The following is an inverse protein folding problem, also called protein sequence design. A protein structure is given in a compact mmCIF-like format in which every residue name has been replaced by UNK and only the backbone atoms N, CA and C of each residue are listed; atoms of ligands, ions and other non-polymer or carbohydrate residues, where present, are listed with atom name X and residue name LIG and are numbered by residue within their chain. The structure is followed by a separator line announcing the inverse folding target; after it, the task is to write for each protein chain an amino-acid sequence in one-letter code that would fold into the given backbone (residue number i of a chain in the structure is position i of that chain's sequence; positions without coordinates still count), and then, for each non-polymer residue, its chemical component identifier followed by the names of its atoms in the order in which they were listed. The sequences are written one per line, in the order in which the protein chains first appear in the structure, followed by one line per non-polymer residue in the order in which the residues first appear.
data_IF_192052027401
#
_entry.id   IF_192052027401
#
_cell.length_a   1.000
_cell.length_b   1.000
_cell.length_c   1.000
_cell.angle_alpha   90.00
_cell.angle_beta   90.00
_cell.angle_gamma   90.00
#
_symmetry.space_group_name_H-M   'P 1'
#
loop_
_entity.id
_entity.type
_entity.pdbx_description
1 polymer ?
#
# COMPACT_ATOMS: atom_id res chain seq x y z
N UNK A 1 -7.53 -19.87 -17.94
CA UNK A 1 -7.73 -18.28 -17.70
C UNK A 1 -8.84 -18.18 -16.81
N UNK A 2 -8.19 -17.10 -15.42
CA UNK A 2 -9.75 -16.97 -15.00
C UNK A 2 -9.92 -15.48 -14.98
N UNK A 3 -11.28 -15.58 -15.83
CA UNK A 3 -12.16 -14.21 -15.10
C UNK A 3 -11.35 -13.01 -14.05
N UNK A 4 -10.63 -12.36 -13.85
CA UNK A 4 -10.27 -10.93 -12.99
C UNK A 4 -11.00 -10.18 -12.98
N UNK A 5 -11.42 -9.54 -11.83
CA UNK A 5 -11.72 -8.03 -11.97
C UNK A 5 -10.33 -7.36 -10.86
N UNK A 6 -11.04 -6.00 -11.01
CA UNK A 6 -9.76 -5.34 -10.67
C UNK A 6 -10.46 -4.00 -10.01
N UNK A 7 -9.97 -2.95 -9.02
CA UNK A 7 -11.36 -2.14 -8.90
C UNK A 7 -10.12 -0.95 -7.54
N UNK A 8 -9.71 0.02 -8.62
CA UNK A 8 -8.75 1.27 -7.67
C UNK A 8 -7.42 0.93 -8.90
N UNK A 9 -7.72 1.80 -9.91
CA UNK A 9 -6.64 1.78 -10.79
C UNK A 9 -5.65 2.88 -10.76
N UNK A 10 -4.73 3.12 -9.63
CA UNK A 10 -4.31 4.13 -9.47
C UNK A 10 -3.09 3.65 -9.61
N UNK A 11 -1.85 3.93 -8.78
CA UNK A 11 -0.38 3.88 -9.39
C UNK A 11 0.11 2.80 -9.31
N UNK A 12 -0.35 1.78 -7.99
CA UNK A 12 -0.05 0.73 -7.98
C UNK A 12 -0.86 -0.52 -8.48
N UNK A 13 -2.56 0.01 -8.13
CA UNK A 13 -3.64 -1.08 -8.47
C UNK A 13 -3.38 -1.35 -10.27
N UNK A 14 -3.24 0.02 -10.61
CA UNK A 14 -2.85 -0.14 -11.88
C UNK A 14 -2.08 -1.14 -12.58
N UNK A 15 -0.58 -0.71 -11.90
CA UNK A 15 0.45 -1.53 -12.61
C UNK A 15 0.23 -3.21 -12.00
N UNK A 16 -0.61 -3.25 -11.07
CA UNK A 16 -0.75 -4.71 -10.81
C UNK A 16 -1.88 -5.74 -11.51
N UNK A 17 -2.85 -4.91 -12.44
CA UNK A 17 -3.82 -4.79 -12.95
C UNK A 17 -2.94 -5.00 -14.73
N UNK A 18 -1.97 -4.16 -15.11
CA UNK A 18 -1.36 -4.16 -15.95
C UNK A 18 -0.74 -5.95 -16.30
N UNK A 19 0.20 -6.30 -14.75
CA UNK A 19 0.72 -7.64 -15.30
C UNK A 19 -0.16 -8.43 -15.19
N UNK A 20 -1.70 -8.36 -14.89
CA UNK A 20 -1.84 -9.47 -14.73
C UNK A 20 -2.64 -9.51 -16.40
N UNK A 21 -2.65 -8.81 -16.84
CA UNK A 21 -3.08 -8.63 -18.42
C UNK A 21 -1.70 -9.34 -19.33
N UNK A 22 -1.07 -8.87 -18.73
CA UNK A 22 0.46 -9.21 -19.51
C UNK A 22 0.87 -10.99 -18.94
N UNK A 23 0.41 -11.27 -18.47
CA UNK A 23 0.23 -13.02 -18.07
C UNK A 23 -0.82 -13.63 -18.78
N UNK A 24 -1.96 -13.12 -19.44
CA UNK A 24 -2.70 -13.31 -20.08
C UNK A 24 -4.51 -14.04 -19.82
N UNK A 25 -4.39 -13.04 -18.76
CA UNK A 25 -5.44 -13.07 -17.67
C UNK A 25 -6.74 -12.15 -18.79
N UNK A 26 -7.83 -12.82 -18.51
CA UNK A 26 -8.52 -11.64 -18.68
C UNK A 26 -9.35 -10.58 -17.71
N UNK A 27 -9.04 -9.23 -17.48
CA UNK A 27 -9.19 -8.21 -16.93
C UNK A 27 -10.24 -7.40 -17.04
N UNK A 28 -11.25 -7.75 -16.31
CA UNK A 28 -12.04 -6.00 -16.33
C UNK A 28 -11.84 -5.33 -14.73
N UNK A 29 -12.15 -4.42 -15.29
CA UNK A 29 -11.65 -2.87 -14.25
C UNK A 29 -12.57 -1.63 -14.01
N UNK A 30 -12.43 -1.34 -12.85
CA UNK A 30 -13.18 0.30 -12.51
C UNK A 30 -12.33 0.78 -11.76
N UNK A 31 -12.42 2.11 -12.23
CA UNK A 31 -11.59 3.22 -11.29
C UNK A 31 -12.15 4.36 -11.25
N UNK A 32 -12.36 5.09 -10.28
CA UNK A 32 -13.00 6.69 -9.86
C UNK A 32 -13.40 7.60 -11.13
N UNK A 33 -11.94 7.50 -11.74
CA UNK A 33 -11.38 8.62 -12.48
C UNK A 33 -11.06 7.87 -13.97
N UNK A 34 -11.59 7.39 -15.23
CA UNK A 34 -11.75 6.52 -16.18
C UNK A 34 -10.48 7.13 -16.47
N UNK A 35 -10.25 8.39 -16.87
CA UNK A 35 -8.89 8.65 -18.09
C UNK A 35 -7.59 8.18 -17.22
N UNK A 36 -7.52 7.80 -16.18
CA UNK A 36 -6.56 7.09 -15.45
C UNK A 36 -6.47 6.19 -15.72
N UNK A 37 -7.27 5.16 -16.12
CA UNK A 37 -7.48 3.85 -16.48
C UNK A 37 -7.21 3.77 -17.74
N UNK A 38 -6.94 4.82 -18.66
CA UNK A 38 -7.02 5.00 -20.34
C UNK A 38 -5.83 3.64 -20.42
N UNK A 39 -4.89 3.84 -20.20
CA UNK A 39 -3.48 3.30 -20.83
C UNK A 39 -3.90 1.66 -20.62
N UNK A 40 -4.49 1.22 -19.77
CA UNK A 40 -5.23 -0.20 -19.47
C UNK A 40 -6.27 -0.76 -20.54
N UNK A 41 -6.88 -0.20 -20.72
CA UNK A 41 -8.36 -0.17 -21.51
C UNK A 41 -6.91 -0.32 -22.91
N UNK A 42 -6.65 0.41 -23.38
CA UNK A 42 -5.37 0.14 -24.66
C UNK A 42 -4.84 -0.94 -24.30
N UNK A 43 -4.56 -1.55 -23.33
CA UNK A 43 -3.62 -3.25 -23.00
C UNK A 43 -4.52 -4.15 -23.18
N UNK A 44 -6.00 -3.86 -23.53
CA UNK A 44 -7.34 -5.18 -23.43
C UNK A 44 -7.86 -4.97 -21.87
N UNK A 45 -7.77 -4.11 -21.08
CA UNK A 45 -8.56 -4.02 -19.95
C UNK A 45 -10.22 -3.33 -20.36
N UNK A 46 -11.31 -4.89 -19.75
CA UNK A 46 -12.27 -4.18 -19.96
C UNK A 46 -12.83 -3.54 -18.92
N UNK A 47 -13.47 -1.97 -19.66
CA UNK A 47 -13.95 -1.18 -18.62
C UNK A 47 -15.20 -1.65 -18.33
N UNK A 48 -15.33 -1.37 -17.06
CA UNK A 48 -16.94 -1.41 -16.40
C UNK A 48 -17.21 -0.34 -15.65
N UNK A 49 -19.11 0.18 -15.44
CA UNK A 49 -18.96 1.12 -15.18
C UNK A 49 -19.23 0.84 -13.32
N UNK A 50 -19.27 0.10 -12.85
CA UNK A 50 -19.60 -0.01 -11.14
C UNK A 50 -18.00 -1.46 -10.92
N UNK A 51 -18.17 -1.01 -9.57
CA UNK A 51 -17.85 -2.15 -8.48
C UNK A 51 -18.24 -3.37 -8.73
N UNK A 52 -20.02 -3.04 -8.95
CA UNK A 52 -20.85 -4.88 -8.91
C UNK A 52 -20.70 -4.93 -10.53
N UNK A 53 -20.30 -4.26 -11.20
CA UNK A 53 -20.48 -4.72 -12.75
C UNK A 53 -19.23 -5.56 -12.73
N UNK A 54 -17.76 -5.12 -12.16
CA UNK A 54 -16.41 -5.75 -12.08
C UNK A 54 -16.93 -7.32 -11.51
N UNK A 55 -17.13 -7.10 -10.16
CA UNK A 55 -17.70 -8.60 -9.59
C UNK A 55 -18.67 -9.67 -9.87
N UNK A 56 -19.69 -9.04 -10.35
CA UNK A 56 -20.37 -10.01 -11.92
C UNK A 56 -19.41 -10.53 -12.81
N UNK A 57 -18.70 -9.87 -13.40
CA UNK A 57 -17.98 -10.21 -14.05
C UNK A 57 -16.52 -11.09 -14.35
N UNK A 58 -15.88 -11.60 -12.88
CA UNK A 58 -15.07 -11.72 -12.31
C UNK A 58 -15.12 -13.34 -11.27
N UNK A 59 -14.51 -14.08 -11.44
CA UNK A 59 -14.81 -15.03 -10.47
C UNK A 59 -14.15 -14.59 -9.14
N UNK A 60 -12.59 -13.50 -9.37
CA UNK A 60 -12.05 -13.10 -8.29
C UNK A 60 -11.79 -11.86 -8.66
N UNK A 61 -11.92 -11.13 -7.40
CA UNK A 61 -12.28 -9.49 -7.49
C UNK A 61 -11.14 -9.28 -6.80
N UNK A 62 -10.36 -8.13 -7.37
CA UNK A 62 -9.22 -7.43 -6.62
C UNK A 62 -9.67 -5.88 -6.09
N UNK A 63 -9.18 -5.70 -4.65
CA UNK A 63 -9.71 -3.72 -4.66
C UNK A 63 -7.84 -3.23 -4.21
N UNK A 64 -7.81 -2.43 -4.93
CA UNK A 64 -6.23 -1.66 -4.17
C UNK A 64 -6.70 -0.07 -4.14
N UNK A 65 -7.48 0.31 -2.76
CA UNK A 65 -7.64 1.63 -2.88
C UNK A 65 -7.13 2.43 -1.41
N UNK A 66 -7.09 3.58 -1.10
CA UNK A 66 -6.36 4.45 -0.37
C UNK A 66 -6.59 4.56 1.10
N UNK A 67 -7.92 4.07 1.73
CA UNK A 67 -8.38 4.10 3.27
C UNK A 67 -9.39 2.95 3.11
N UNK A 68 -9.56 3.22 4.26
CA UNK A 68 -10.97 2.15 4.87
C UNK A 68 -12.02 2.72 4.66
N UNK A 69 -12.47 4.04 4.75
CA UNK A 69 -13.37 4.67 3.50
C UNK A 69 -13.75 4.81 2.39
N UNK A 70 -12.84 4.69 1.59
CA UNK A 70 -12.59 4.60 0.05
C UNK A 70 -12.77 2.62 0.23
N UNK A 71 -12.50 1.82 0.41
CA UNK A 71 -13.15 0.45 0.57
C UNK A 71 -14.37 0.16 1.09
N UNK A 72 -14.85 0.96 1.86
CA UNK A 72 -16.31 0.79 2.13
C UNK A 72 -17.11 1.26 1.18
N UNK A 73 -16.85 2.41 0.52
CA UNK A 73 -17.48 2.70 -0.42
C UNK A 73 -17.85 2.44 -1.98
N UNK A 74 -16.74 1.05 -2.43
CA UNK A 74 -16.47 0.88 -3.15
C UNK A 74 -17.22 -0.79 -2.97
N UNK A 75 -17.22 -1.21 -1.92
CA UNK A 75 -17.47 -2.54 -1.71
C UNK A 75 -18.84 -2.98 -1.04
N UNK A 76 -19.50 -1.74 -0.41
CA UNK A 76 -20.61 -1.73 0.09
C UNK A 76 -21.82 -0.66 -1.28
N UNK A 77 -23.32 -0.82 -0.63
CA UNK A 77 -23.84 0.02 -1.49
C UNK A 77 -24.67 -0.88 -2.65
N UNK A 78 -25.66 0.10 -3.56
CA UNK A 78 -26.26 -0.54 -4.66
C UNK A 78 -25.46 -0.90 -5.84
N UNK A 79 -24.22 -0.11 -5.92
CA UNK A 79 -23.27 -0.82 -7.13
C UNK A 79 -21.89 -1.30 -6.64
N UNK A 80 -21.63 -1.79 -5.00
CA UNK A 80 -20.80 -1.98 -4.48
C UNK A 80 -20.01 -3.94 -4.69
N UNK A 81 -19.15 -3.86 -4.81
CA UNK A 81 -18.20 -5.15 -4.89
C UNK A 81 -19.43 -6.21 -4.50
N UNK A 82 -19.56 -6.15 -3.31
CA UNK A 82 -20.88 -6.95 -2.30
C UNK A 82 -21.81 -7.53 -3.34
N UNK A 83 -22.44 -6.33 -3.87
CA UNK A 83 -23.50 -6.78 -4.76
C UNK A 83 -23.84 -7.60 -6.18
N UNK A 84 -22.16 -7.62 -6.57
CA UNK A 84 -22.14 -8.79 -7.53
C UNK A 84 -21.54 -9.66 -7.07
N UNK A 85 -21.23 -10.25 -5.80
CA UNK A 85 -20.88 -11.49 -5.36
C UNK A 85 -21.67 -12.22 -5.35
N UNK A 86 -21.24 -13.60 -5.78
CA UNK A 86 -21.87 -14.70 -5.52
C UNK A 86 -21.31 -16.01 -4.60
N UNK A 87 -21.94 -17.10 -4.66
CA UNK A 87 -21.54 -18.44 -4.10
C UNK A 87 -20.08 -18.77 -5.24
N UNK A 88 -18.56 -19.07 -4.20
CA UNK A 88 -17.69 -19.18 -4.87
C UNK A 88 -16.85 -18.13 -5.44
N UNK A 89 -17.28 -17.11 -5.34
CA UNK A 89 -16.68 -15.68 -5.96
C UNK A 89 -15.55 -15.78 -4.41
N UNK A 90 -14.14 -14.64 -5.55
CA UNK A 90 -13.40 -14.73 -4.20
C UNK A 90 -13.14 -13.03 -4.23
N UNK A 91 -13.18 -12.49 -2.90
CA UNK A 91 -12.87 -10.94 -2.83
C UNK A 91 -11.37 -10.79 -2.66
N UNK A 92 -10.55 -10.11 -2.80
CA UNK A 92 -9.24 -9.89 -2.27
C UNK A 92 -8.62 -8.59 -2.53
N UNK A 93 -9.08 -8.02 -0.95
CA UNK A 93 -8.88 -6.62 -0.57
C UNK A 93 -6.77 -6.49 -0.91
N UNK A 94 -6.37 -5.80 -1.34
CA UNK A 94 -4.63 -5.41 -1.56
C UNK A 94 -4.57 -4.19 -0.76
N UNK A 95 -5.50 -3.26 -0.35
CA UNK A 95 -5.13 -1.90 0.63
C UNK A 95 -4.86 -2.57 1.88
N UNK A 96 -4.54 -0.82 2.34
CA UNK A 96 -3.70 -0.55 3.53
C UNK A 96 -4.83 -0.31 4.67
N UNK A 97 -5.72 -1.01 5.11
CA UNK A 97 -6.84 -0.57 6.25
C UNK A 97 -7.09 -1.09 7.20
N UNK A 98 -8.30 -0.50 8.28
CA UNK A 98 -8.16 -0.85 9.47
C UNK A 98 -8.81 -2.42 9.66
N UNK A 99 -8.05 -3.32 10.60
CA UNK A 99 -8.47 -4.84 10.86
C UNK A 99 -9.91 -4.78 10.78
N UNK A 100 -10.27 -4.12 11.28
CA UNK A 100 -11.73 -4.12 11.84
C UNK A 100 -12.90 -4.06 10.26
N UNK A 101 -12.39 -2.73 9.24
CA UNK A 101 -13.05 -2.55 8.09
C UNK A 101 -12.76 -4.15 7.35
N UNK A 102 -11.29 -4.85 7.28
CA UNK A 102 -11.30 -5.87 6.76
C UNK A 102 -12.17 -7.38 6.82
N UNK A 103 -12.59 -6.92 8.42
CA UNK A 103 -13.60 -8.39 8.80
C UNK A 103 -14.96 -8.13 8.70
N UNK A 104 -15.24 -6.79 9.09
CA UNK A 104 -16.86 -6.20 8.88
C UNK A 104 -17.23 -6.71 7.24
N UNK A 105 -16.36 -6.56 6.73
CA UNK A 105 -16.54 -6.85 4.49
C UNK A 105 -16.66 -8.56 4.58
N UNK A 106 -15.48 -9.14 5.07
CA UNK A 106 -15.11 -10.35 5.44
C UNK A 106 -16.75 -11.31 5.92
N UNK A 107 -17.39 -10.97 6.84
CA UNK A 107 -18.33 -11.56 6.74
C UNK A 107 -19.39 -10.98 6.26
N UNK A 108 -19.36 -10.07 5.42
CA UNK A 108 -21.10 -9.38 4.87
C UNK A 108 -20.50 -10.27 3.10
N UNK A 109 -19.10 -10.48 3.26
CA UNK A 109 -19.06 -11.33 1.80
C UNK A 109 -19.42 -12.99 1.81
N UNK A 110 -19.21 -13.53 3.34
CA UNK A 110 -19.43 -14.47 3.88
C UNK A 110 -21.28 -15.01 3.74
N UNK A 111 -22.20 -14.12 3.95
CA UNK A 111 -23.63 -14.17 3.83
C UNK A 111 -24.05 -13.86 2.77
N UNK A 112 -23.17 -13.74 1.70
CA UNK A 112 -23.38 -13.93 -0.11
C UNK A 112 -23.02 -15.28 -0.21
N UNK A 113 -22.70 -16.03 0.65
CA UNK A 113 -21.58 -17.23 0.11
C UNK A 113 -19.82 -16.97 -1.14
N UNK A 114 -19.67 -16.16 -0.53
CA UNK A 114 -18.11 -15.36 -1.12
C UNK A 114 -17.61 -15.65 -0.31
N UNK A 115 -16.13 -15.83 -0.61
CA UNK A 115 -14.72 -15.52 0.38
C UNK A 115 -13.95 -14.23 0.03
N UNK A 116 -13.33 -13.79 1.75
CA UNK A 116 -12.56 -12.88 1.49
C UNK A 116 -11.24 -13.01 2.00
N UNK A 117 -10.07 -12.09 1.00
CA UNK A 117 -8.99 -12.22 1.78
C UNK A 117 -8.61 -10.41 1.64
N UNK A 118 -8.01 -10.44 3.08
CA UNK A 118 -7.05 -9.27 3.01
C UNK A 118 -5.63 -9.84 2.38
N UNK A 119 -4.73 -8.86 1.19
CA UNK A 119 -3.39 -9.25 0.75
C UNK A 119 -2.44 -8.11 0.12
N UNK A 120 -2.29 -7.27 1.43
CA UNK A 120 -2.22 -6.09 1.00
C UNK A 120 -0.66 -6.77 0.72
N UNK A 121 0.70 -5.55 -0.07
CA UNK A 121 1.18 -5.63 -0.42
C UNK A 121 2.66 -4.99 0.05
N UNK A 122 3.99 -5.57 0.25
CA UNK A 122 4.90 -4.95 0.21
C UNK A 122 5.97 -4.55 -0.64
N UNK A 123 6.73 -3.47 -0.36
CA UNK A 123 7.23 -3.39 -1.69
C UNK A 123 7.00 -1.81 -2.65
N UNK A 124 7.66 -1.64 -3.69
CA UNK A 124 7.26 0.11 -4.49
C UNK A 124 6.79 -0.39 -5.57
N UNK A 125 6.62 0.62 -6.47
CA UNK A 125 6.73 0.83 -7.59
C UNK A 125 7.64 -0.04 -9.01
N UNK A 126 8.87 -0.03 -8.19
CA UNK A 126 10.17 -0.30 -8.53
C UNK A 126 9.85 -2.22 -8.80
N UNK A 127 9.52 -2.58 -7.20
CA UNK A 127 9.71 -3.91 -6.99
C UNK A 127 8.83 -4.77 -7.67
N UNK A 128 7.72 -3.81 -7.96
CA UNK A 128 6.16 -4.49 -8.34
C UNK A 128 6.95 -4.39 -9.87
N UNK A 129 7.31 -3.83 -10.69
CA UNK A 129 7.41 -3.86 -12.32
C UNK A 129 9.19 -4.49 -12.56
N UNK A 130 9.94 -5.11 -11.03
CA UNK A 130 10.82 -6.03 -11.58
C UNK A 130 10.07 -7.61 -10.88
N UNK A 131 8.84 -7.68 -10.67
CA UNK A 131 7.72 -8.95 -10.32
C UNK A 131 7.73 -9.35 -8.89
N UNK A 132 9.25 -9.00 -7.82
CA UNK A 132 9.55 -8.79 -6.58
C UNK A 132 8.77 -8.43 -5.15
N UNK A 133 7.19 -7.85 -5.81
CA UNK A 133 6.32 -7.34 -4.63
C UNK A 133 6.17 -9.19 -3.76
N UNK A 134 6.08 -8.70 -2.27
CA UNK A 134 5.61 -9.62 -1.28
C UNK A 134 4.20 -9.65 -0.96
N UNK A 135 3.42 -10.59 -0.67
CA UNK A 135 2.20 -10.38 -0.68
C UNK A 135 1.68 -11.24 1.33
N UNK A 136 1.01 -10.03 2.36
CA UNK A 136 0.78 -11.11 3.11
C UNK A 136 -0.73 -11.27 2.71
N UNK A 137 -0.84 -12.94 3.13
CA UNK A 137 -2.67 -13.20 3.25
C UNK A 137 -3.34 -13.39 4.50
N UNK A 138 -4.28 -12.82 4.23
CA UNK A 138 -5.22 -13.22 5.93
C UNK A 138 -6.32 -13.62 5.20
N UNK A 139 -7.18 -14.39 6.14
CA UNK A 139 -8.60 -15.33 5.61
C UNK A 139 -8.79 -17.06 5.58
N UNK A 140 -9.15 -17.68 5.02
CA UNK A 140 -9.67 -19.06 5.07
C UNK A 140 -8.16 -19.57 4.29
N UNK A 141 -7.67 -20.03 4.80
CA UNK A 141 -6.62 -20.56 4.88
C UNK A 141 -6.74 -21.78 3.32
N UNK A 142 -7.88 -22.65 3.05
CA UNK A 142 -7.87 -23.14 1.73
C UNK A 142 -7.80 -22.41 0.72
N UNK A 143 -9.33 -21.20 0.67
CA UNK A 143 -8.93 -19.84 -0.02
C UNK A 143 -7.88 -19.38 -0.85
N UNK A 144 -7.05 -19.21 0.52
CA UNK A 144 -5.69 -19.02 0.26
C UNK A 144 -4.65 -19.73 -0.95
N UNK A 145 -4.48 -21.05 -0.62
CA UNK A 145 -4.57 -22.19 -1.86
C UNK A 145 -5.17 -22.08 -3.19
N UNK A 146 -6.41 -22.15 -3.07
CA UNK A 146 -7.00 -21.62 -4.22
C UNK A 146 -6.22 -20.68 -5.35
N UNK A 147 -6.10 -19.33 -4.60
CA UNK A 147 -5.61 -18.26 -5.08
C UNK A 147 -3.87 -18.33 -5.23
N UNK A 148 -3.39 -18.71 -4.48
CA UNK A 148 -2.01 -19.01 -4.36
C UNK A 148 -1.23 -18.55 -6.03
N UNK A 149 -1.68 -19.72 -6.83
CA UNK A 149 -1.08 -19.35 -8.47
C UNK A 149 -1.23 -18.12 -8.66
N UNK A 150 -2.50 -17.67 -9.03
CA UNK A 150 -2.47 -16.11 -9.16
C UNK A 150 -1.80 -15.17 -9.02
N UNK A 151 -1.97 -14.94 -7.21
CA UNK A 151 -1.04 -14.05 -6.32
C UNK A 151 0.53 -14.64 -6.70
N UNK A 152 1.22 -15.58 -7.22
CA UNK A 152 2.54 -15.62 -7.97
C UNK A 152 2.79 -15.05 -9.29
N UNK A 153 1.41 -14.42 -10.23
CA UNK A 153 1.43 -14.21 -11.39
C UNK A 153 1.54 -12.55 -10.87
N UNK A 154 1.40 -11.95 -9.84
CA UNK A 154 1.16 -10.31 -9.42
C UNK A 154 2.88 -10.32 -8.80
N UNK A 155 3.15 -10.86 -8.07
CA UNK A 155 4.69 -11.01 -7.27
C UNK A 155 5.37 -12.26 -6.61
N UNK A 156 6.51 -11.92 -6.17
CA UNK A 156 7.68 -13.08 -5.74
C UNK A 156 7.12 -14.50 -4.96
N UNK A 157 5.98 -13.49 -4.18
CA UNK A 157 5.90 -14.31 -2.66
C UNK A 157 4.96 -14.27 -2.59
N UNK A 158 4.25 -14.70 -2.23
CA UNK A 158 2.51 -14.61 -1.18
C UNK A 158 2.48 -15.66 -0.07
N UNK A 159 2.29 -14.87 1.52
CA UNK A 159 2.48 -15.90 2.63
C UNK A 159 1.06 -15.35 3.42
N UNK A 160 0.67 -16.66 4.14
CA UNK A 160 -0.85 -16.82 4.47
C UNK A 160 -0.05 -16.24 5.80
N UNK A 161 -0.60 -15.54 6.72
CA UNK A 161 -0.37 -14.72 8.25
C UNK A 161 -1.60 -15.34 9.72
N UNK A 162 -2.68 -15.58 8.79
CA UNK A 162 -3.90 -15.74 9.88
C UNK A 162 -5.04 -15.60 8.91
N UNK A 163 -6.40 -15.19 10.59
CA UNK A 163 -7.83 -15.27 9.81
C UNK A 163 -7.71 -13.99 9.19
N UNK A 164 -8.76 -13.59 8.93
CA UNK A 164 -9.13 -11.82 8.23
C UNK A 164 -8.69 -11.21 9.20
N UNK A 165 -8.24 -10.05 8.37
CA UNK A 165 -7.41 -8.92 9.11
C UNK A 165 -5.99 -8.90 9.95
N UNK A 166 -5.42 -10.61 9.66
CA UNK A 166 -4.00 -10.85 10.03
C UNK A 166 -3.16 -10.40 9.04
N UNK A 167 -3.16 -9.73 7.91
CA UNK A 167 -2.39 -9.65 6.94
C UNK A 167 -2.04 -7.89 6.76
N UNK A 168 -3.60 -7.44 6.98
CA UNK A 168 -3.67 -5.83 7.40
C UNK A 168 -2.95 -5.50 8.70
N UNK A 169 -2.93 -6.03 9.55
CA UNK A 169 -2.78 -5.96 11.29
C UNK A 169 -0.75 -6.22 10.61
N UNK A 170 -0.74 -7.24 9.88
CA UNK A 170 1.28 -7.34 9.66
C UNK A 170 1.64 -5.82 8.75
N UNK A 171 0.95 -5.89 7.32
CA UNK A 171 1.44 -4.71 7.11
C UNK A 171 1.10 -3.30 7.86
N UNK A 172 0.44 -2.90 8.76
CA UNK A 172 0.80 -1.96 9.05
C UNK A 172 1.96 -1.78 10.37
N UNK A 173 2.26 -3.67 10.86
CA UNK A 173 3.61 -3.62 11.82
C UNK A 173 4.37 -3.22 10.77
N UNK A 174 4.33 -3.72 9.64
CA UNK A 174 5.49 -3.25 8.69
C UNK A 174 5.78 -1.41 8.32
N UNK A 175 4.58 -0.95 7.81
CA UNK A 175 4.63 0.75 7.64
C UNK A 175 4.94 1.14 8.87
N UNK A 176 4.49 0.84 10.25
CA UNK A 176 5.07 1.93 10.98
C UNK A 176 6.43 2.35 10.94
N UNK A 177 7.34 1.02 10.74
CA UNK A 177 9.00 1.15 10.79
C UNK A 177 9.53 2.24 9.36
N UNK A 178 8.75 2.86 8.56
CA UNK A 178 9.21 3.24 7.71
C UNK A 178 9.37 4.87 8.43
N UNK A 179 8.65 5.63 9.19
CA UNK A 179 8.27 6.78 9.96
C UNK A 179 9.77 7.10 10.56
N UNK A 180 9.64 5.87 11.36
CA UNK A 180 10.95 5.95 12.71
C UNK A 180 12.65 5.28 11.86
N UNK A 181 12.60 4.62 10.72
CA UNK A 181 13.63 4.80 9.47
C UNK A 181 13.87 5.57 9.03
N UNK A 182 13.14 6.57 8.78
CA UNK A 182 13.31 7.95 7.76
C UNK A 182 13.41 8.89 8.44
N UNK A 183 13.13 9.28 9.72
CA UNK A 183 13.71 10.19 11.03
C UNK A 183 15.20 10.05 11.27
N UNK A 184 15.32 8.84 11.83
CA UNK A 184 16.54 8.41 12.39
C UNK A 184 17.66 8.90 10.79
N UNK A 185 17.75 8.33 10.03
CA UNK A 185 18.16 8.53 8.82
C UNK A 185 18.61 10.10 8.80
N UNK A 186 17.26 10.81 8.48
CA UNK A 186 17.48 12.56 8.63
C UNK A 186 18.32 13.00 9.71
N UNK A 187 18.12 12.45 10.79
CA UNK A 187 18.72 12.94 11.86
C UNK A 187 20.39 12.54 12.38
N UNK A 188 20.85 11.46 11.36
CA UNK A 188 21.86 11.36 11.00
C UNK A 188 22.92 12.51 9.76
N UNK A 189 21.76 12.24 8.74
CA UNK A 189 22.40 12.93 8.04
C UNK A 189 22.92 14.56 8.14
N UNK A 190 21.84 15.13 9.09
CA UNK A 190 21.59 16.63 9.50
C UNK A 190 23.07 16.89 10.37
N UNK A 191 22.94 15.63 11.21
CA UNK A 191 24.43 15.84 12.14
C UNK A 191 25.52 15.85 12.06
N UNK A 192 25.78 15.04 10.35
CA UNK A 192 26.80 15.12 10.33
C UNK A 192 26.73 16.03 9.00
N UNK A 193 26.24 16.69 8.17
CA UNK A 193 26.49 17.84 7.51
C UNK A 193 27.12 18.83 8.52
N UNK A 194 26.38 19.25 9.66
CA UNK A 194 26.81 20.29 10.82
C UNK A 194 27.44 20.17 11.46
N UNK A 195 28.58 18.46 11.61
CA UNK A 195 29.60 18.66 11.54
C UNK A 195 30.75 18.98 10.30
N UNK A 196 30.19 19.41 9.45
CA UNK A 196 30.70 19.81 8.41
C UNK A 196 31.72 18.84 7.19
N UNK A 197 29.89 17.67 7.37
CA UNK A 197 30.61 16.75 6.28
C UNK A 197 29.01 16.69 5.12
N UNK A 198 29.73 17.26 4.19
CA UNK A 198 28.94 17.22 2.56
C UNK A 198 28.09 16.18 2.80
N UNK A 199 26.75 16.78 2.84
CA UNK A 199 25.40 15.94 2.92
C UNK A 199 25.72 14.64 1.55
N UNK A 200 25.72 14.48 0.46
CA UNK A 200 26.26 13.60 -0.41
C UNK A 200 27.32 12.39 0.03
N UNK A 201 28.60 12.82 0.45
CA UNK A 201 29.39 11.79 1.27
C UNK A 201 28.44 11.11 2.45
N UNK A 202 27.78 12.04 3.41
CA UNK A 202 27.26 11.98 4.41
C UNK A 202 26.21 10.44 3.81
N UNK A 203 25.45 10.57 2.69
CA UNK A 203 24.46 9.96 2.06
C UNK A 203 24.83 8.49 1.87
N UNK A 204 26.21 8.85 0.98
CA UNK A 204 26.83 7.46 0.31
C UNK A 204 27.58 6.84 1.22
N UNK A 205 28.32 7.16 2.43
CA UNK A 205 28.72 6.74 3.48
C UNK A 205 27.34 5.76 4.49
N UNK A 206 26.23 6.70 4.37
CA UNK A 206 24.84 6.24 5.44
C UNK A 206 24.68 4.53 4.50
N UNK A 207 24.51 5.18 3.20
CA UNK A 207 24.07 3.80 2.41
C UNK A 207 24.61 3.07 1.75
N UNK A 208 25.94 3.15 2.37
CA UNK A 208 27.04 1.86 1.95
C UNK A 208 27.15 1.03 3.48
N UNK A 209 26.61 1.53 3.90
CA UNK A 209 27.06 1.16 5.50
C UNK A 209 25.70 -0.16 6.19
N UNK A 210 26.00 -1.03 7.13
CA UNK A 210 25.02 -2.18 7.68
C UNK A 210 23.37 -1.29 8.05
N UNK A 211 23.65 -0.25 8.28
CA UNK A 211 22.48 0.70 8.81
C UNK A 211 21.15 0.86 7.83
N UNK A 212 21.72 0.44 6.30
CA UNK A 212 20.94 1.16 5.38
C UNK A 212 19.70 -0.29 5.27
N UNK A 213 18.68 -0.18 5.68
CA UNK A 213 17.75 -1.30 4.91
C UNK A 213 17.04 -0.96 3.51
N UNK A 214 16.77 -2.04 3.06
CA UNK A 214 16.45 -1.86 2.27
C UNK A 214 15.70 -0.87 1.04
N UNK A 215 15.07 -0.32 1.90
CA UNK A 215 13.94 0.50 1.97
C UNK A 215 14.60 1.92 1.93
N UNK A 216 15.28 1.91 2.58
CA UNK A 216 16.24 3.56 2.78
C UNK A 216 17.45 3.30 1.51
N UNK A 217 17.70 1.94 0.97
CA UNK A 217 18.71 1.90 0.15
C UNK A 217 18.34 2.41 -1.07
N UNK A 218 16.96 2.26 -1.55
CA UNK A 218 16.10 3.16 -2.67
C UNK A 218 15.40 4.71 -2.35
N UNK A 219 14.92 5.06 -1.01
CA UNK A 219 14.49 5.80 -1.12
C UNK A 219 15.45 7.11 -0.02
N UNK A 220 16.86 6.45 0.37
CA UNK A 220 17.60 7.57 1.02
C UNK A 220 18.13 8.37 0.11
N UNK A 221 17.95 8.21 -1.00
CA UNK A 221 18.97 9.62 -2.42
C UNK A 221 17.69 10.17 -2.67
N UNK A 222 16.54 10.32 -2.07
CA UNK A 222 15.55 11.14 -2.03
C UNK A 222 16.44 12.50 -1.06
N UNK A 223 16.67 12.60 -0.06
CA UNK A 223 16.90 13.81 0.77
C UNK A 223 18.06 14.52 -0.19
N UNK A 224 18.27 13.82 -1.36
CA UNK A 224 19.61 14.67 -2.38
C UNK A 224 18.90 15.30 -3.52
N UNK A 225 17.66 14.33 -3.65
CA UNK A 225 16.97 14.85 -5.22
C UNK A 225 15.75 14.52 -4.86
N UNK A 226 14.38 14.72 -4.49
CA UNK A 226 12.73 14.38 -4.61
C UNK A 226 12.47 14.23 -5.79
N UNK A 227 11.71 12.99 -5.70
CA UNK A 227 11.35 12.77 -6.69
C UNK A 227 9.94 13.69 -7.07
N UNK A 228 10.46 14.32 -8.80
CA UNK A 228 8.93 14.53 -8.78
C UNK A 228 7.33 13.91 -8.94
N UNK A 229 7.41 12.45 -8.73
CA UNK A 229 6.03 11.99 -8.22
C UNK A 229 6.80 11.32 -7.30
N UNK A 230 6.14 11.28 -6.20
CA UNK A 230 5.59 10.57 -4.81
C UNK A 230 5.20 9.09 -5.04
N UNK A 231 6.91 8.04 -4.21
CA UNK A 231 6.27 6.70 -4.51
C UNK A 231 5.48 6.42 -3.61
N UNK A 232 5.07 7.09 -2.21
CA UNK A 232 4.54 6.83 -1.35
C UNK A 232 4.40 8.21 -0.98
N UNK A 233 3.67 8.90 -0.12
CA UNK A 233 3.77 10.53 0.13
C UNK A 233 3.34 10.62 1.41
N UNK A 234 3.93 11.58 1.51
CA UNK A 234 3.48 11.88 3.56
C UNK A 234 1.98 11.59 4.04
N UNK A 235 0.60 11.65 2.73
CA UNK A 235 -0.28 11.45 3.72
C UNK A 235 -0.74 10.08 4.22
N UNK A 236 -0.51 9.35 2.93
CA UNK A 236 -0.91 7.82 2.63
C UNK A 236 0.26 6.98 4.12
N UNK A 237 1.41 7.89 4.61
CA UNK A 237 2.58 7.16 5.47
C UNK A 237 1.90 7.53 6.63
N UNK A 238 1.24 8.64 6.79
CA UNK A 238 0.51 9.79 8.12
C UNK A 238 -0.78 8.51 8.19
N UNK A 239 -1.75 8.39 7.31
CA UNK A 239 -2.71 7.25 7.37
C UNK A 239 -2.35 6.17 8.07
N UNK A 240 -1.39 4.98 7.79
CA UNK A 240 -0.51 4.18 7.93
C UNK A 240 -0.05 4.19 9.74
N UNK A 241 0.52 5.38 9.33
CA UNK A 241 0.98 5.58 11.00
C UNK A 241 -0.20 5.73 12.49
N UNK A 242 -1.49 6.53 11.40
CA UNK A 242 -2.57 6.26 12.28
C UNK A 242 -3.28 5.18 12.56
N UNK A 243 -3.57 4.06 11.58
CA UNK A 243 -3.56 3.09 12.28
C UNK A 243 -3.24 2.33 12.93
N UNK A 244 -1.79 2.34 12.87
CA UNK A 244 -0.83 1.44 13.67
C UNK A 244 -1.39 2.28 14.86
N UNK A 245 -1.22 3.11 15.50
CA UNK A 245 -1.42 3.79 16.62
C UNK A 245 -2.98 3.56 16.94
N UNK A 246 -3.80 3.34 16.49
CA UNK A 246 -5.42 3.06 16.81
C UNK A 246 -5.17 1.63 17.40
N UNK A 247 -4.27 0.68 16.31
CA UNK A 247 -4.52 -1.10 16.52
C UNK A 247 -3.40 -0.82 17.92
N UNK A 248 -2.50 -0.40 17.93
CA UNK A 248 -1.68 -0.45 18.76
C UNK A 248 -2.04 0.11 20.35
N UNK A 249 -3.35 1.26 20.57
CA UNK A 249 -4.26 1.47 21.64
C UNK A 249 -4.92 0.28 22.00
N UNK A 250 -5.43 -0.39 20.99
CA UNK A 250 -6.59 -1.72 21.23
C UNK A 250 -5.98 -2.59 21.82
N UNK A 251 -4.82 -3.17 21.07
CA UNK A 251 -4.29 -4.06 21.67
C UNK A 251 -3.30 -3.94 23.19
N UNK A 252 -3.07 -2.30 23.48
CA UNK A 252 -2.06 -2.34 24.59
C UNK A 252 -0.51 -2.20 24.49
N UNK A 253 -0.60 -1.97 23.26
CA UNK A 253 1.31 -1.63 22.50
C UNK A 253 1.44 -0.55 22.53
N UNK A 254 2.65 -0.17 23.70
CA UNK A 254 2.87 1.08 23.00
C UNK A 254 3.65 1.35 22.30
N UNK A 255 3.69 2.20 21.23
CA UNK A 255 4.14 2.74 20.05
C UNK A 255 4.73 4.24 19.60
N UNK A 256 6.00 4.37 20.45
CA UNK A 256 6.17 5.62 21.11
C UNK A 256 7.13 6.92 19.71
N UNK A 257 8.05 5.83 18.82
CA UNK A 257 8.46 6.05 17.74
C UNK A 257 7.79 6.22 16.63
N UNK A 258 6.44 5.88 16.50
CA UNK A 258 5.21 5.78 15.34
C UNK A 258 4.72 7.26 16.06
N UNK A 259 4.42 7.28 17.47
CA UNK A 259 3.82 8.45 17.56
C UNK A 259 4.79 9.74 17.45
N UNK A 260 6.40 9.90 17.53
CA UNK A 260 7.02 10.99 17.43
C UNK A 260 7.05 11.03 15.39
N UNK A 261 7.44 10.03 14.95
CA UNK A 261 7.15 9.91 13.17
C UNK A 261 5.71 11.28 13.20
N UNK A 262 4.19 10.39 13.34
CA UNK A 262 3.37 10.60 13.23
C UNK A 262 2.86 12.52 13.49
N UNK A 263 3.79 13.03 14.55
CA UNK A 263 3.49 14.68 14.64
C UNK A 263 4.55 15.14 13.70
N UNK A 264 5.60 14.34 12.83
CA UNK A 264 6.41 15.09 12.21
C UNK A 264 6.00 14.90 10.93
N UNK A 265 5.44 14.12 10.25
CA UNK A 265 3.99 14.15 9.81
C UNK A 265 3.10 14.82 9.27
N UNK A 266 2.42 15.05 10.61
CA UNK A 266 1.61 16.55 11.04
C UNK A 266 2.41 17.88 10.30
N UNK A 267 3.57 18.30 10.93
CA UNK A 267 4.70 18.95 10.74
C UNK A 267 4.91 19.17 8.91
N UNK A 268 5.06 18.06 8.96
CA UNK A 268 5.08 17.77 7.16
C UNK A 268 4.05 18.40 6.33
N UNK A 269 3.00 18.33 7.04
CA UNK A 269 1.75 19.18 6.13
C UNK A 269 1.46 20.55 6.41
N UNK A 270 1.85 20.73 7.94
CA UNK A 270 1.82 22.02 8.28
C UNK A 270 2.67 22.63 7.20
N UNK A 271 3.75 22.12 6.72
CA UNK A 271 4.80 23.15 5.52
C UNK A 271 4.16 22.83 4.18
N UNK A 272 3.11 21.97 3.74
CA UNK A 272 2.50 22.08 2.39
C UNK A 272 3.61 20.83 1.50
N UNK A 273 3.96 20.01 2.38
CA UNK A 273 4.67 18.88 1.79
C UNK A 273 3.57 17.44 1.86
N UNK A 274 2.70 17.49 2.08
CA UNK A 274 1.62 16.48 1.89
C UNK A 274 1.63 15.63 0.72
N UNK A 275 1.48 16.20 -0.71
CA UNK A 275 1.91 15.39 -1.68
C UNK A 275 3.26 14.79 -1.70
N UNK A 276 4.63 15.31 -1.59
CA UNK A 276 5.96 14.84 -2.02
C UNK A 276 5.76 13.41 -0.82
N UNK A 277 6.49 12.96 -1.30
CA UNK A 277 7.20 11.26 -1.07
C UNK A 277 7.28 11.68 0.67
N UNK A 278 7.28 10.68 1.33
CA UNK A 278 7.89 10.54 2.72
C UNK A 278 8.74 11.15 3.39
N UNK A 279 10.11 10.77 2.38
CA UNK A 279 11.28 11.69 2.24
C UNK A 279 11.25 12.46 2.69
N UNK A 280 10.55 13.50 2.33
CA UNK A 280 10.31 15.12 2.83
C UNK A 280 10.14 15.13 4.29
N UNK A 281 10.55 13.93 5.52
CA UNK A 281 10.37 14.42 6.65
C UNK A 281 12.12 14.77 6.93
N UNK A 282 12.80 14.84 5.70
CA UNK A 282 14.02 15.41 6.05
C UNK A 282 14.42 16.88 5.85
N UNK A 283 12.86 17.28 5.31
CA UNK A 283 12.99 18.88 4.64
C UNK A 283 12.12 19.39 6.24
N UNK A 284 11.46 18.55 6.95
CA UNK A 284 11.15 19.32 8.01
C UNK A 284 12.25 19.41 9.25
N UNK A 285 12.82 18.20 9.35
CA UNK A 285 14.14 18.33 10.25
C UNK A 285 14.70 19.03 9.99
N UNK A 286 15.33 19.17 8.24
CA UNK A 286 16.34 20.50 8.09
C UNK A 286 15.89 21.65 8.67
N UNK A 287 14.58 22.08 8.21
CA UNK A 287 13.96 23.35 8.81
C UNK A 287 14.25 23.45 10.20
N UNK A 288 14.25 22.77 10.86
CA UNK A 288 14.21 22.79 12.55
C UNK A 288 15.62 22.49 12.23
N UNK A 289 16.41 22.50 12.14
CA UNK A 289 18.06 22.33 12.74
C UNK A 289 18.52 23.76 11.69
N UNK A 290 17.72 24.26 11.41
CA UNK A 290 18.41 25.79 10.55
C UNK A 290 19.40 25.54 9.38
N UNK A 291 19.09 24.12 8.47
CA UNK A 291 19.58 23.80 7.49
C UNK A 291 18.87 23.71 6.03
N UNK A 292 19.60 24.40 4.74
CA UNK A 292 18.49 24.46 4.02
C UNK A 292 18.32 22.84 3.39
N UNK A 293 16.87 22.61 2.78
CA UNK A 293 16.27 21.46 3.07
C UNK A 293 16.93 20.85 1.05
#
# INVERSE_FOLDING_TARGET
MSALGFIGLGAMGGRIAGRLLAKGHTVSGYNRTRDKAQWLIDRGLQWMDSPRAVARAADVVFTMVTDSAALTAVASGAEGVLEGLAAGKIFIDMSTVSPATTRALAAQASERGAEMLDCPVSGSILTLEQGKLTMMVGGNRSTFERVHPLLLDIGAKATHVGGHGAAVSMKIALNLSIGAQLLAYSEGILLAEKSGIDRKTAVDVFLSSAMASPMLQYRGPFVLEMPAEAWFDVRMLQKDAGLALTLGRELGVPLPTTAIANEMLTAARGLGLEAKDCAALFEVLASLAGVKP
#
